data_IF_740796788844
#
_entry.id   IF_740796788844
#
_cell.length_a   1.000
_cell.length_b   1.000
_cell.length_c   1.000
_cell.angle_alpha   90.00
_cell.angle_beta   90.00
_cell.angle_gamma   90.00
#
_symmetry.space_group_name_H-M   'P 1'
#
loop_
_entity.id
_entity.type
_entity.pdbx_description
1 polymer ?
#
# COMPACT_ATOMS: atom_id res chain seq x y z
N UNK A 1 9.12 -7.78 1.68
CA UNK A 1 8.72 -7.10 0.34
C UNK A 1 9.90 -8.36 -0.30
N UNK A 2 9.26 -9.31 -0.66
CA UNK A 2 9.60 -10.69 -1.21
C UNK A 2 9.14 -10.60 -2.48
N UNK A 3 9.30 -10.42 -4.10
CA UNK A 3 9.38 -10.85 -5.26
C UNK A 3 8.09 -9.53 -5.83
N UNK A 4 8.88 -8.19 -5.21
CA UNK A 4 7.59 -6.79 -5.41
C UNK A 4 8.62 -5.72 -6.12
N UNK A 5 9.54 -6.50 -6.58
CA UNK A 5 10.91 -5.22 -7.72
C UNK A 5 9.97 -4.71 -8.59
N UNK A 6 9.06 -5.55 -9.46
CA UNK A 6 8.41 -5.95 -10.05
C UNK A 6 7.37 -4.27 -10.17
N UNK A 7 6.88 -4.29 -8.92
CA UNK A 7 5.99 -3.29 -8.95
C UNK A 7 6.38 -2.18 -9.07
N UNK A 8 7.58 -1.54 -8.77
CA UNK A 8 7.97 -0.34 -9.17
C UNK A 8 7.65 0.24 -11.03
N UNK A 9 8.28 -0.86 -11.66
CA UNK A 9 7.94 -0.92 -12.87
C UNK A 9 6.52 -0.97 -13.12
N UNK A 10 5.55 -1.30 -13.09
CA UNK A 10 4.11 -2.01 -13.44
C UNK A 10 3.15 -1.22 -12.69
N UNK A 11 3.53 -1.12 -11.43
CA UNK A 11 2.58 -1.03 -10.52
C UNK A 11 1.28 -1.81 -9.80
N UNK A 12 0.76 -0.92 -8.58
CA UNK A 12 -0.51 -2.52 -8.35
C UNK A 12 -1.59 -1.81 -8.56
N UNK A 13 -2.41 -2.73 -8.39
CA UNK A 13 -3.89 -2.64 -9.16
C UNK A 13 -5.07 -2.64 -7.51
N UNK A 14 -5.08 -1.78 -7.41
CA UNK A 14 -6.18 -0.99 -6.23
C UNK A 14 -7.63 -1.79 -6.48
N UNK A 15 -8.29 -2.44 -5.37
CA UNK A 15 -9.67 -2.59 -5.34
C UNK A 15 -10.33 -1.94 -4.04
N UNK A 16 -11.59 -1.53 -4.46
CA UNK A 16 -12.15 -1.14 -2.90
C UNK A 16 -13.17 -2.07 -2.31
N UNK A 17 -12.63 -2.80 -1.51
CA UNK A 17 -13.26 -3.63 -0.79
C UNK A 17 -14.95 -3.98 -0.10
N UNK A 18 -15.51 -4.68 0.31
CA UNK A 18 -16.70 -4.34 1.25
C UNK A 18 -16.25 -4.05 2.67
N UNK A 19 -15.16 -4.20 2.99
CA UNK A 19 -14.67 -4.08 4.41
C UNK A 19 -14.62 -2.62 4.72
N UNK A 20 -14.69 -2.10 5.66
CA UNK A 20 -14.09 -0.79 5.90
C UNK A 20 -12.79 -0.51 6.65
N UNK A 21 -12.88 0.97 7.02
CA UNK A 21 -12.10 1.18 7.50
C UNK A 21 -12.80 1.71 8.76
N UNK A 22 -11.73 0.80 10.29
CA UNK A 22 -12.28 1.06 11.32
C UNK A 22 -12.50 2.20 12.04
N UNK A 23 -13.65 3.04 11.99
CA UNK A 23 -13.84 4.65 12.43
C UNK A 23 -12.92 4.93 13.77
N UNK A 24 -12.63 5.70 14.27
CA UNK A 24 -11.45 6.52 15.13
C UNK A 24 -12.69 6.25 16.66
N UNK A 25 -13.53 5.84 16.88
CA UNK A 25 -14.68 5.89 17.82
C UNK A 25 -14.56 4.61 18.52
N UNK A 26 -14.46 3.82 17.74
CA UNK A 26 -14.64 2.15 17.79
C UNK A 26 -13.15 1.50 17.60
N UNK A 27 -12.30 1.97 17.61
CA UNK A 27 -10.72 1.74 17.83
C UNK A 27 -9.77 2.34 16.96
N UNK A 28 -9.41 3.66 17.68
CA UNK A 28 -8.41 4.89 17.32
C UNK A 28 -6.89 4.21 16.11
N UNK A 29 -7.24 4.38 15.12
CA UNK A 29 -6.28 3.42 14.38
C UNK A 29 -5.01 4.28 14.18
N UNK A 30 -4.85 5.20 14.96
CA UNK A 30 -3.42 5.99 15.17
C UNK A 30 -2.68 4.90 16.41
N UNK A 31 -2.95 3.70 16.53
CA UNK A 31 -2.91 2.91 17.55
C UNK A 31 -2.40 1.80 16.80
N UNK A 32 -1.07 1.68 16.22
CA UNK A 32 -0.97 0.42 15.45
C UNK A 32 -0.77 -0.82 16.16
N UNK A 33 -2.19 -1.29 16.18
CA UNK A 33 -2.58 -2.51 16.77
C UNK A 33 -1.95 -3.74 15.47
N UNK A 34 -1.34 -4.76 16.16
CA UNK A 34 -0.83 -5.87 15.74
C UNK A 34 -2.33 -7.28 15.21
N UNK A 35 -3.29 -6.95 15.91
CA UNK A 35 -4.51 -7.68 15.42
C UNK A 35 -4.87 -6.81 14.03
N UNK A 36 -4.95 -7.38 13.12
CA UNK A 36 -5.63 -6.91 12.00
C UNK A 36 -6.02 -8.04 11.35
N UNK A 37 -7.14 -8.80 12.26
CA UNK A 37 -8.11 -9.35 11.50
C UNK A 37 -9.04 -8.92 10.59
N UNK A 38 -9.84 -7.93 10.97
CA UNK A 38 -10.55 -7.12 10.35
C UNK A 38 -10.01 -6.53 8.98
N UNK A 39 -8.41 -6.28 8.55
CA UNK A 39 -8.34 -6.25 7.15
C UNK A 39 -7.44 -7.36 6.31
N UNK A 40 -7.73 -8.57 7.13
CA UNK A 40 -7.54 -9.84 6.97
C UNK A 40 -8.66 -10.07 5.52
N UNK A 41 -9.65 -9.73 5.98
CA UNK A 41 -11.46 -10.11 5.17
C UNK A 41 -11.24 -9.08 3.61
N UNK A 42 -10.12 -7.63 3.98
CA UNK A 42 -10.34 -6.83 2.71
C UNK A 42 -9.04 -8.03 1.86
N UNK A 43 -8.32 -8.39 2.73
CA UNK A 43 -6.80 -9.22 1.65
C UNK A 43 -7.50 -10.42 0.87
N UNK A 44 -8.37 -11.22 1.84
CA UNK A 44 -9.74 -12.12 1.13
C UNK A 44 -10.18 -11.84 0.02
N UNK A 45 -11.09 -11.04 -0.04
CA UNK A 45 -11.32 -10.31 -1.00
C UNK A 45 -11.04 -10.61 -2.37
N UNK A 46 -9.77 -9.56 -2.15
CA UNK A 46 -9.20 -9.45 -3.23
C UNK A 46 -8.35 -10.40 -4.07
N UNK A 47 -7.61 -11.40 -2.80
CA UNK A 47 -7.26 -12.57 -3.42
C UNK A 47 -8.26 -13.41 -4.16
N UNK A 48 -9.36 -13.33 -4.24
CA UNK A 48 -10.45 -14.24 -4.95
C UNK A 48 -10.21 -13.55 -6.36
N UNK A 49 -9.90 -11.98 -6.93
CA UNK A 49 -10.01 -11.77 -7.76
C UNK A 49 -8.90 -11.73 -9.02
N UNK A 50 -9.60 -12.47 -10.10
CA UNK A 50 -8.25 -12.90 -11.29
C UNK A 50 -7.04 -11.60 -11.49
N UNK A 51 -6.00 -12.35 -12.08
CA UNK A 51 -4.57 -11.52 -11.78
C UNK A 51 -3.92 -11.25 -10.95
N UNK A 52 -2.73 -10.62 -11.58
CA UNK A 52 -1.71 -9.93 -9.90
C UNK A 52 -2.02 -8.87 -9.56
N UNK A 53 -0.91 -8.74 -8.60
CA UNK A 53 -0.94 -7.42 -7.99
C UNK A 53 -1.75 -6.64 -7.37
N UNK A 54 -3.19 -7.37 -6.51
CA UNK A 54 -4.23 -6.78 -6.24
C UNK A 54 -4.03 -6.35 -4.96
N UNK A 55 -4.54 -5.35 -4.68
CA UNK A 55 -4.43 -4.58 -3.45
C UNK A 55 -5.65 -4.05 -3.00
N UNK A 56 -5.86 -4.17 -1.66
CA UNK A 56 -7.07 -3.41 -1.02
C UNK A 56 -6.99 -2.06 -1.18
N UNK A 57 -8.15 -1.50 -1.42
CA UNK A 57 -8.25 0.46 -1.13
C UNK A 57 -9.12 0.23 -0.07
N UNK A 58 -9.13 0.59 1.20
CA UNK A 58 -10.35 0.70 1.90
C UNK A 58 -11.21 2.24 2.15
N UNK A 59 -12.53 1.96 2.07
CA UNK A 59 -13.28 3.43 2.07
C UNK A 59 -13.43 3.58 3.86
N UNK A 60 -13.38 5.07 4.06
CA UNK A 60 -14.07 4.79 6.10
C UNK A 60 -15.95 4.70 5.49
N UNK A 61 -16.39 4.93 6.62
CA UNK A 61 -18.11 4.83 6.76
C UNK A 61 -18.88 5.81 6.10
N UNK A 62 -17.91 6.40 5.97
CA UNK A 62 -18.97 7.56 5.09
C UNK A 62 -18.71 7.50 3.44
N UNK A 63 -17.83 6.60 3.11
CA UNK A 63 -17.39 6.51 1.75
C UNK A 63 -16.38 6.94 1.43
N UNK A 64 -15.53 8.09 1.54
CA UNK A 64 -14.29 8.32 1.45
C UNK A 64 -13.01 7.12 1.48
N UNK A 65 -12.24 7.74 0.57
CA UNK A 65 -11.14 6.65 0.64
C UNK A 65 -10.13 7.01 1.48
N UNK A 66 -9.79 6.04 2.28
CA UNK A 66 -9.02 5.78 3.50
C UNK A 66 -7.50 5.50 3.48
N UNK A 67 -7.64 4.22 3.80
CA UNK A 67 -5.90 3.67 3.63
C UNK A 67 -5.97 2.13 2.75
N UNK A 68 -4.69 1.51 2.41
CA UNK A 68 -5.05 0.43 2.24
C UNK A 68 -4.45 -0.74 3.61
N UNK A 69 -4.54 -1.92 3.12
CA UNK A 69 -4.80 -3.06 4.87
C UNK A 69 -2.99 -3.04 5.74
N UNK A 70 -2.15 -2.26 5.17
CA UNK A 70 -1.17 -1.69 5.65
C UNK A 70 -0.16 -0.77 5.07
N UNK A 71 -0.59 0.03 4.25
CA UNK A 71 -0.23 0.98 3.58
C UNK A 71 -1.10 2.64 3.40
N UNK A 72 -0.53 3.53 3.51
CA UNK A 72 -1.35 5.15 3.34
C UNK A 72 -1.51 5.54 2.21
N UNK A 73 -2.91 5.14 1.69
CA UNK A 73 -2.85 6.04 -0.11
C UNK A 73 -2.71 7.52 -0.31
N UNK A 74 -2.13 7.88 -1.66
CA UNK A 74 -1.97 9.43 -1.87
C UNK A 74 -2.49 9.30 -3.31
N UNK A 75 -2.80 10.44 -3.90
CA UNK A 75 -3.60 10.54 -5.25
C UNK A 75 -2.32 11.75 -5.65
N UNK A 76 -2.53 11.98 -6.98
CA UNK A 76 -1.98 13.22 -7.54
C UNK A 76 -2.60 13.61 -8.71
N UNK A 77 -2.83 15.04 -8.54
CA UNK A 77 -4.01 15.78 -9.73
C UNK A 77 -3.15 17.65 -9.75
N UNK A 78 -2.97 17.57 -11.31
CA UNK A 78 -2.37 18.96 -11.31
C UNK A 78 -1.19 19.07 -10.65
N UNK A 79 0.00 18.05 -10.37
CA UNK A 79 1.39 18.44 -9.83
C UNK A 79 0.73 18.82 -7.99
N UNK A 80 -0.54 18.01 -7.25
CA UNK A 80 -0.30 18.47 -6.20
C UNK A 80 -0.54 16.89 -5.79
N UNK A 81 -0.20 16.80 -4.42
CA UNK A 81 -0.44 15.57 -3.98
C UNK A 81 -1.73 15.89 -2.80
N UNK A 82 -2.35 14.47 -2.99
CA UNK A 82 -3.64 14.64 -2.10
C UNK A 82 -3.48 13.64 -1.43
N UNK A 83 -3.57 13.39 -0.15
CA UNK A 83 -4.10 12.21 0.94
C UNK A 83 -5.22 12.27 1.32
N UNK A 84 -5.99 11.35 2.11
CA UNK A 84 -7.00 11.02 2.86
C UNK A 84 -7.14 11.96 4.01
N UNK A 85 -8.30 12.62 5.02
CA UNK A 85 -8.39 12.92 6.11
C UNK A 85 -7.83 11.88 6.76
N UNK A 86 -6.71 12.02 7.78
CA UNK A 86 -6.11 11.61 8.92
C UNK A 86 -7.20 11.21 10.12
N UNK A 87 -8.64 11.22 9.83
CA UNK A 87 -9.13 10.97 11.10
C UNK A 87 -9.51 9.59 11.27
N UNK A 88 -9.35 8.33 10.26
CA UNK A 88 -9.52 6.97 9.95
C UNK A 88 -8.35 6.20 9.50
N UNK A 89 -7.79 6.74 9.79
CA UNK A 89 -6.12 6.30 8.82
C UNK A 89 -4.76 6.36 10.01
N UNK A 90 -3.94 5.44 9.77
CA UNK A 90 -2.87 4.83 10.50
C UNK A 90 -1.80 6.37 9.66
N UNK A 91 -1.37 7.57 11.08
CA UNK A 91 -0.27 8.03 10.59
C UNK A 91 1.40 7.38 10.23
N UNK A 92 1.28 6.71 9.31
CA UNK A 92 2.37 5.90 8.81
C UNK A 92 3.27 7.17 9.44
N UNK A 93 4.98 6.06 8.99
CA UNK A 93 5.78 6.73 9.20
C UNK A 93 6.32 7.83 7.64
N UNK A 94 6.50 6.28 6.94
CA UNK A 94 6.39 6.46 5.08
C UNK A 94 5.64 7.44 4.77
N UNK A 95 4.36 7.95 5.22
CA UNK A 95 3.15 8.97 5.37
C UNK A 95 4.05 9.97 5.35
N UNK A 96 4.09 10.68 6.77
CA UNK A 96 4.94 11.20 7.07
C UNK A 96 6.20 12.19 6.73
N UNK A 97 6.99 11.06 6.33
CA UNK A 97 7.72 11.44 5.36
C UNK A 97 7.87 11.93 3.88
N UNK A 98 6.55 11.16 2.91
CA UNK A 98 6.27 12.14 2.04
C UNK A 98 5.94 13.48 2.46
N UNK A 99 5.29 13.74 3.42
CA UNK A 99 4.75 14.82 3.62
C UNK A 99 5.37 16.14 4.07
N UNK A 100 6.52 15.50 5.17
CA UNK A 100 7.39 16.84 5.64
C UNK A 100 8.56 17.01 5.05
N UNK A 101 9.06 15.15 4.21
CA UNK A 101 10.28 15.74 3.71
C UNK A 101 10.46 15.76 2.25
N UNK A 102 10.04 15.21 1.38
CA UNK A 102 9.75 14.69 0.19
C UNK A 102 9.46 15.68 -0.51
N UNK A 103 7.88 16.04 -0.86
CA UNK A 103 7.25 17.08 -1.17
C UNK A 103 7.40 18.27 -1.20
N UNK A 104 7.77 18.83 0.10
CA UNK A 104 8.54 20.23 0.41
C UNK A 104 9.99 20.28 -0.36
N UNK A 105 10.72 19.09 -0.05
CA UNK A 105 11.79 18.94 -1.04
C UNK A 105 12.15 19.68 -2.71
N UNK A 106 10.96 18.58 -3.30
CA UNK A 106 10.54 18.92 -4.66
C UNK A 106 9.84 20.13 -4.82
N UNK A 107 9.26 21.22 -3.88
CA UNK A 107 8.75 22.15 -4.19
C UNK A 107 7.33 21.69 -4.51
N UNK A 108 6.49 20.81 -4.43
CA UNK A 108 5.36 20.09 -4.54
C UNK A 108 4.36 20.04 -3.15
N UNK A 109 2.98 20.63 -3.48
CA UNK A 109 2.06 20.63 -2.86
C UNK A 109 1.71 19.82 -1.85
N UNK A 110 1.31 19.49 -0.95
CA UNK A 110 0.54 18.65 -0.31
C UNK A 110 -0.72 18.99 0.31
N UNK A 111 -2.11 18.43 0.20
CA UNK A 111 -3.43 18.94 0.65
C UNK A 111 -4.02 17.59 1.55
N UNK A 112 -4.47 17.78 2.43
CA UNK A 112 -5.93 16.70 3.24
C UNK A 112 -6.67 16.77 2.59
N UNK A 113 -7.74 16.17 1.94
CA UNK A 113 -8.66 16.23 1.59
C UNK A 113 -9.92 15.00 2.16
N UNK A 114 -11.67 15.03 2.02
CA UNK A 114 -11.79 14.14 1.86
C UNK A 114 -11.93 13.51 0.65
N UNK A 115 -11.38 12.38 0.28
CA UNK A 115 -11.15 11.77 -1.34
C UNK A 115 -12.55 10.83 -1.77
N UNK A 116 -12.98 11.52 -3.05
CA UNK A 116 -14.04 10.47 -3.19
C UNK A 116 -13.59 9.01 -4.34
N UNK A 117 -14.10 7.93 -4.64
CA UNK A 117 -13.47 7.12 -5.53
C UNK A 117 -13.55 7.60 -6.63
N UNK A 118 -14.49 8.77 -7.41
CA UNK A 118 -14.76 9.12 -8.27
C UNK A 118 -13.01 10.16 -8.36
N UNK A 119 -12.78 11.16 -7.78
CA UNK A 119 -11.19 11.62 -7.45
C UNK A 119 -10.16 11.19 -8.05
N UNK A 120 -10.22 9.95 -7.73
CA UNK A 120 -9.15 9.09 -7.91
C UNK A 120 -9.44 8.26 -9.19
N UNK A 121 -10.60 8.25 -9.46
CA UNK A 121 -10.31 8.14 -11.21
C UNK A 121 -10.20 9.36 -12.20
N UNK A 122 -10.25 10.24 -11.43
CA UNK A 122 -9.93 11.60 -12.55
C UNK A 122 -8.29 11.81 -11.98
N UNK A 123 -7.64 11.05 -11.42
CA UNK A 123 -6.63 11.54 -10.82
C UNK A 123 -5.28 11.07 -12.15
N UNK A 124 -4.48 12.06 -12.01
CA UNK A 124 -3.00 12.10 -12.96
C UNK A 124 -2.44 10.75 -12.25
N UNK A 125 -2.64 10.52 -11.03
CA UNK A 125 -0.93 9.03 -10.14
C UNK A 125 -2.25 9.06 -9.07
N UNK A 126 -1.29 7.75 -8.71
CA UNK A 126 -1.60 7.12 -7.25
C UNK A 126 -0.65 6.51 -6.70
N UNK A 127 -0.41 6.51 -5.32
CA UNK A 127 0.51 5.27 -4.84
C UNK A 127 -0.04 4.86 -3.71
N UNK A 128 0.82 4.32 -3.11
CA UNK A 128 0.24 3.62 -1.26
C UNK A 128 2.25 4.24 -0.89
N UNK A 129 1.95 3.88 0.31
CA UNK A 129 3.46 4.37 1.52
C UNK A 129 2.88 2.99 2.46
N UNK A 130 4.13 2.73 2.70
CA UNK A 130 4.43 1.90 4.11
C UNK A 130 6.05 1.69 4.36
N UNK A 131 6.18 1.10 4.89
CA UNK A 131 7.71 1.16 6.07
C UNK A 131 8.19 0.23 4.71
N UNK A 132 7.62 -1.23 4.63
CA UNK A 132 8.68 -2.09 3.61
C UNK A 132 9.15 -1.92 2.44
N UNK A 133 8.05 -0.73 1.82
CA UNK A 133 8.47 -0.56 0.37
C UNK A 133 8.08 0.76 0.25
N UNK A 134 8.82 1.48 1.07
CA UNK A 134 8.93 2.92 0.99
C UNK A 134 7.38 3.57 0.15
N UNK A 135 7.52 3.71 -1.07
CA UNK A 135 6.70 4.22 -2.29
C UNK A 135 5.97 3.04 -3.22
N UNK A 136 5.02 3.11 -3.57
CA UNK A 136 4.76 2.20 -4.25
C UNK A 136 3.88 2.74 -5.52
N UNK A 137 3.79 2.80 -6.86
CA UNK A 137 2.89 3.48 -7.97
C UNK A 137 1.38 2.33 -7.66
N UNK A 138 0.46 3.27 -7.81
CA UNK A 138 -0.61 2.59 -8.15
C UNK A 138 -1.41 2.50 -9.58
N UNK A 139 -1.84 1.89 -10.33
CA UNK A 139 -2.25 1.98 -11.37
C UNK A 139 -2.82 1.94 -11.96
N UNK A 140 -4.22 1.28 -11.20
CA UNK A 140 -5.59 1.17 -11.98
C UNK A 140 -6.57 1.07 -10.47
N UNK A 141 -7.92 1.39 -10.59
CA UNK A 141 -8.19 1.25 -9.25
C UNK A 141 -9.79 0.30 -10.07
N UNK A 142 -10.16 -0.55 -9.22
CA UNK A 142 -11.46 -1.13 -9.91
C UNK A 142 -11.08 -1.80 -11.40
N UNK A 143 -10.23 -1.86 -12.22
CA UNK A 143 -9.52 -2.02 -13.26
C UNK A 143 -9.69 -0.90 -14.20
N UNK A 144 -10.45 0.22 -13.68
CA UNK A 144 -9.89 1.17 -14.67
C UNK A 144 -8.80 2.00 -14.01
N UNK A 145 -7.94 2.40 -15.40
CA UNK A 145 -6.43 3.45 -15.24
C UNK A 145 -7.22 4.53 -14.42
N UNK A 146 -5.96 4.58 -13.63
CA UNK A 146 -5.59 5.83 -13.10
C UNK A 146 -4.35 6.86 -13.71
N UNK A 147 -5.07 7.60 -14.11
CA UNK A 147 -4.11 8.42 -15.52
C UNK A 147 -4.00 7.74 -16.78
N UNK A 148 -2.64 7.48 -17.01
CA UNK A 148 -2.46 6.42 -18.25
C UNK A 148 -1.91 5.41 -18.14
N UNK A 149 -2.36 4.58 -16.67
CA UNK A 149 -2.15 3.40 -16.29
C UNK A 149 -0.67 3.03 -16.39
N UNK A 150 0.19 4.01 -15.92
CA UNK A 150 1.66 3.70 -15.61
C UNK A 150 2.13 4.89 -14.27
N UNK A 151 3.06 4.41 -13.75
CA UNK A 151 3.76 4.96 -13.00
C UNK A 151 3.86 6.10 -13.22
N UNK A 152 3.73 7.12 -12.61
CA UNK A 152 3.46 8.64 -12.42
C UNK A 152 4.95 9.42 -12.75
N UNK A 153 5.17 10.60 -13.23
CA UNK A 153 6.22 11.42 -13.14
C UNK A 153 6.62 11.24 -11.54
N UNK A 154 5.10 12.36 -10.79
CA UNK A 154 5.11 12.65 -9.43
C UNK A 154 6.13 11.76 -8.45
N UNK A 155 5.26 10.28 -8.55
CA UNK A 155 5.71 9.13 -8.00
C UNK A 155 6.89 8.61 -8.10
N UNK A 156 8.03 8.53 -9.27
CA UNK A 156 9.05 8.57 -9.73
C UNK A 156 10.17 9.32 -9.02
N UNK A 157 9.59 10.90 -9.15
CA UNK A 157 10.55 12.24 -8.14
C UNK A 157 10.27 11.83 -6.96
N UNK A 158 9.61 11.44 -6.17
CA UNK A 158 8.92 11.43 -4.90
C UNK A 158 10.26 9.60 -4.47
N UNK A 159 10.34 8.55 -5.28
CA UNK A 159 11.38 7.68 -4.58
C UNK A 159 12.76 8.16 -5.21
N UNK A 160 12.72 8.80 -5.88
CA UNK A 160 14.27 9.59 -6.23
C UNK A 160 14.37 10.13 -4.95
N UNK A 161 13.79 11.21 -4.79
CA UNK A 161 14.39 11.76 -3.30
C UNK A 161 14.27 11.26 -2.12
N UNK A 162 13.64 9.97 -2.12
CA UNK A 162 13.34 9.07 -0.91
C UNK A 162 15.32 8.78 -1.03
N UNK A 163 15.78 8.10 -2.08
CA UNK A 163 16.56 7.48 -2.65
C UNK A 163 18.19 8.27 -2.26
N UNK A 164 17.78 9.56 -2.21
CA UNK A 164 18.85 10.48 -2.24
C UNK A 164 18.86 10.83 -0.90
N UNK A 165 17.69 11.07 0.10
CA UNK A 165 17.51 11.21 1.55
C UNK A 165 18.24 9.94 1.87
N UNK A 166 18.24 8.89 1.81
CA UNK A 166 18.84 7.91 2.73
C UNK A 166 20.26 7.44 2.06
N UNK A 167 20.68 8.05 1.07
CA UNK A 167 22.00 7.46 0.26
C UNK A 167 21.86 6.28 -0.65
N UNK A 168 20.95 5.29 -0.57
CA UNK A 168 20.81 4.21 -1.02
C UNK A 168 19.75 4.50 -2.21
N UNK A 169 19.91 4.09 -3.60
CA UNK A 169 19.04 3.37 -4.29
C UNK A 169 18.00 2.37 -3.93
N UNK A 170 16.43 2.80 -3.60
CA UNK A 170 15.45 1.94 -2.98
C UNK A 170 15.47 0.53 -4.35
N UNK A 171 14.96 1.28 -5.56
CA UNK A 171 14.59 0.02 -6.38
C UNK A 171 15.80 -0.94 -6.52
N UNK A 172 16.46 -0.43 -6.74
CA UNK A 172 18.04 -0.87 -7.04
C UNK A 172 18.56 -2.19 -5.80
N UNK A 173 18.33 -1.72 -4.70
CA UNK A 173 18.31 -2.36 -3.64
C UNK A 173 17.44 -3.57 -3.34
N UNK A 174 16.22 -3.16 -3.70
CA UNK A 174 14.75 -4.14 -3.52
C UNK A 174 15.33 -5.16 -4.58
N UNK A 175 15.68 -4.95 -6.26
CA UNK A 175 15.53 -5.75 -6.92
C UNK A 175 16.75 -7.09 -6.83
N UNK A 176 17.97 -5.89 -6.27
CA UNK A 176 19.00 -6.57 -5.55
C UNK A 176 18.88 -8.24 -4.65
N UNK A 177 17.87 -7.59 -3.74
CA UNK A 177 17.15 -8.99 -2.80
C UNK A 177 16.24 -9.85 -3.99
N UNK A 178 15.37 -9.54 -4.71
CA UNK A 178 14.66 -10.08 -5.39
C UNK A 178 15.70 -11.44 -6.10
N UNK A 179 16.89 -11.19 -6.45
CA UNK A 179 17.67 -12.10 -7.12
C UNK A 179 18.19 -13.11 -5.99
N UNK A 180 19.25 -12.32 -4.62
CA UNK A 180 19.10 -12.94 -3.51
C UNK A 180 18.55 -14.27 -2.71
N UNK A 181 17.59 -14.62 -3.69
CA UNK A 181 16.52 -15.01 -2.66
C UNK A 181 16.39 -16.75 -3.24
N UNK A 182 16.82 -16.82 -4.50
CA UNK A 182 16.60 -18.39 -4.46
C UNK A 182 17.77 -19.67 -3.99
N UNK A 183 18.57 -19.00 -2.62
CA UNK A 183 18.84 -20.00 -2.27
C UNK A 183 18.87 -19.77 -0.26
N UNK A 184 17.95 -19.20 0.28
CA UNK A 184 17.38 -19.37 1.70
C UNK A 184 16.08 -20.48 1.35
N UNK A 185 16.65 -21.39 2.07
CA UNK A 185 15.73 -22.40 3.22
C UNK A 185 15.22 -21.35 4.01
N UNK A 186 13.62 -21.20 3.86
CA UNK A 186 12.94 -20.87 5.15
C UNK A 186 13.30 -21.60 6.34
N UNK A 187 13.31 -21.25 7.68
CA UNK A 187 13.39 -22.03 8.81
C UNK A 187 12.14 -22.68 8.82
N UNK A 188 11.12 -22.74 8.35
CA UNK A 188 9.73 -23.29 8.15
C UNK A 188 9.38 -23.84 6.85
N UNK A 189 9.87 -25.56 6.57
CA UNK A 189 9.13 -25.85 5.50
C UNK A 189 7.62 -26.86 6.22
N UNK A 190 6.98 -25.84 5.36
CA UNK A 190 5.21 -26.65 5.65
C UNK A 190 5.46 -27.67 4.48
N UNK A 191 5.48 -29.20 5.08
CA UNK A 191 5.22 -30.57 4.37
C UNK A 191 3.83 -30.14 3.73
N UNK A 192 3.84 -30.04 2.60
CA UNK A 192 2.40 -29.91 1.73
C UNK A 192 1.93 -31.63 2.09
N UNK A 193 2.87 -32.98 2.78
CA UNK A 193 1.97 -34.34 3.08
C UNK A 193 1.72 -34.82 4.38
N UNK A 194 1.90 -33.31 5.32
CA UNK A 194 1.71 -33.31 6.83
C UNK A 194 0.60 -33.41 7.21
N UNK A 195 -0.03 -34.85 7.35
CA UNK A 195 -1.55 -35.33 7.50
C UNK A 195 -1.17 -34.89 8.93
N UNK A 196 -2.19 -33.69 9.72
CA UNK A 196 -2.44 -33.41 11.21
C UNK A 196 -3.04 -34.94 11.51
N UNK A 197 -2.66 -35.44 12.22
CA UNK A 197 -3.26 -36.23 13.00
C UNK A 197 -2.93 -35.76 14.84
N UNK A 198 -4.53 -35.11 14.88
CA UNK A 198 -4.68 -34.83 15.78
C UNK A 198 -4.96 -36.28 17.42
N UNK A 199 -3.91 -36.43 17.79
CA UNK A 199 -3.55 -37.15 18.97
C UNK A 199 -4.62 -36.72 20.03
N UNK A 200 -5.96 -36.99 19.68
CA UNK A 200 -6.97 -36.28 20.90
C UNK A 200 -6.62 -37.64 22.01
N UNK A 201 -5.51 -37.67 22.74
CA UNK A 201 -5.16 -38.50 23.92
C UNK A 201 -6.28 -37.45 25.13
N UNK A 202 -7.29 -38.65 25.42
CA UNK A 202 -7.94 -37.81 26.60
C UNK A 202 -7.58 -38.13 28.03
N UNK A 203 -7.41 -36.99 28.99
CA UNK A 203 -7.00 -37.26 30.05
C UNK A 203 -7.79 -36.06 30.78
#
# INVERSE_FOLDING_TARGET
VQNCSHLYDQGINLWITSQRAIPAHLMDPKIKNRSRLFYLMANIEVSMIKGNDNWALLLDTNGFVAEGVGSNFFMVKDNVIFLPEQRDVLRGISMKTVIHDLAPKLGIKVIEKNIEPFDVYEADEAFMTSTPFCILPAVTLNKLKIGDGKPGKVTKKLIKAWSDMVGVDIIKQIKSWDKKKKTGTTPYKFDKNATLTMDIEGN
#
